data_IF_789156818454
#
_entry.id   IF_789156818454
#
_cell.length_a   1.000
_cell.length_b   1.000
_cell.length_c   1.000
_cell.angle_alpha   90.00
_cell.angle_beta   90.00
_cell.angle_gamma   90.00
#
_symmetry.space_group_name_H-M   'P 1'
#
loop_
_entity.id
_entity.type
_entity.pdbx_description
1 polymer ?
#
# COMPACT_ATOMS: atom_id res chain seq x y z
N UNK A 1 9.49 -13.75 -43.83
CA UNK A 1 9.05 -11.93 -44.27
C UNK A 1 7.67 -11.61 -43.85
N UNK A 2 6.50 -12.40 -44.18
CA UNK A 2 4.75 -11.91 -43.55
C UNK A 2 5.16 -13.29 -42.46
N UNK A 3 5.57 -13.92 -42.25
CA UNK A 3 5.69 -14.68 -40.67
C UNK A 3 6.02 -14.24 -39.65
N UNK A 4 7.11 -13.83 -39.81
CA UNK A 4 8.44 -12.71 -38.96
C UNK A 4 6.99 -11.78 -38.49
N UNK A 5 6.47 -11.13 -39.49
CA UNK A 5 5.36 -9.70 -39.15
C UNK A 5 4.15 -10.07 -37.95
N UNK A 6 4.08 -11.48 -38.32
CA UNK A 6 2.58 -12.01 -38.07
C UNK A 6 3.13 -12.13 -36.62
N UNK A 7 4.28 -12.85 -36.23
CA UNK A 7 4.78 -13.38 -35.37
C UNK A 7 5.52 -11.88 -33.97
N UNK A 8 5.38 -10.65 -34.55
CA UNK A 8 5.88 -9.26 -34.12
C UNK A 8 4.89 -8.76 -34.05
N UNK A 9 3.19 -8.84 -34.85
CA UNK A 9 2.51 -8.29 -33.84
C UNK A 9 1.72 -8.80 -33.20
N UNK A 10 1.38 -10.26 -32.94
CA UNK A 10 1.18 -11.60 -31.61
C UNK A 10 1.87 -11.08 -30.51
N UNK A 11 3.07 -10.52 -30.58
CA UNK A 11 4.06 -10.30 -29.31
C UNK A 11 3.63 -9.03 -29.02
N UNK A 12 3.21 -7.93 -30.19
CA UNK A 12 2.75 -6.60 -29.74
C UNK A 12 1.69 -6.35 -29.26
N UNK A 13 0.86 -7.58 -29.28
CA UNK A 13 -0.54 -7.52 -28.50
C UNK A 13 -0.43 -8.29 -27.47
N UNK A 14 0.23 -8.98 -26.99
CA UNK A 14 0.73 -9.90 -25.93
C UNK A 14 1.26 -8.58 -24.50
N UNK A 15 2.25 -8.15 -25.20
CA UNK A 15 2.77 -6.72 -24.38
C UNK A 15 1.31 -5.55 -24.11
N UNK A 16 1.18 -5.48 -25.12
CA UNK A 16 -0.20 -4.37 -24.76
C UNK A 16 -1.23 -4.88 -24.04
N UNK A 17 -1.83 -6.34 -23.53
CA UNK A 17 -2.48 -6.49 -23.17
C UNK A 17 -2.08 -6.64 -21.96
N UNK A 18 -1.19 -6.74 -21.54
CA UNK A 18 0.03 -7.53 -20.21
C UNK A 18 0.40 -5.77 -19.57
N UNK A 19 0.49 -4.57 -20.54
CA UNK A 19 0.35 -3.35 -20.32
C UNK A 19 -1.06 -2.52 -19.13
N UNK A 20 -1.96 -2.87 -20.06
CA UNK A 20 -3.18 -2.78 -20.22
C UNK A 20 -3.54 -3.33 -18.16
N UNK A 21 -3.39 -4.39 -18.42
CA UNK A 21 -3.63 -5.30 -17.10
C UNK A 21 -2.71 -4.56 -16.39
N UNK A 22 -1.86 -3.94 -16.13
CA UNK A 22 -0.94 -3.36 -15.17
C UNK A 22 -1.51 -2.19 -14.85
N UNK A 23 -2.12 -1.32 -15.74
CA UNK A 23 -2.39 -0.17 -15.03
C UNK A 23 -3.51 -0.03 -14.92
N UNK A 24 -4.87 -0.81 -15.47
CA UNK A 24 -6.30 -1.26 -14.77
C UNK A 24 -5.83 -1.57 -13.18
N UNK A 25 -5.07 -2.82 -12.35
CA UNK A 25 -4.97 -3.13 -11.57
C UNK A 25 -4.11 -2.11 -10.50
N UNK A 26 -3.06 -1.19 -11.28
CA UNK A 26 -2.18 -0.59 -10.62
C UNK A 26 -2.73 0.44 -9.94
N UNK A 27 -4.01 0.98 -10.12
CA UNK A 27 -4.87 2.01 -9.63
C UNK A 27 -5.42 1.46 -7.92
N UNK A 28 -5.65 0.14 -7.95
CA UNK A 28 -6.00 -0.58 -6.83
C UNK A 28 -4.88 -0.95 -6.07
N UNK A 29 -3.43 -1.55 -6.44
CA UNK A 29 -2.48 -1.84 -5.25
C UNK A 29 -1.95 -0.42 -5.43
N UNK A 30 -1.90 1.15 -5.70
CA UNK A 30 -1.56 2.37 -5.43
C UNK A 30 -2.32 2.97 -4.44
N UNK A 31 -3.37 2.85 -4.19
CA UNK A 31 -4.72 2.83 -3.61
C UNK A 31 -4.00 2.44 -2.43
N UNK A 32 -4.05 0.96 -1.87
CA UNK A 32 -4.01 0.05 -1.15
C UNK A 32 -2.32 0.85 -0.68
N UNK A 33 -1.18 1.00 -1.37
CA UNK A 33 -0.01 0.96 -0.42
C UNK A 33 -0.12 2.39 0.12
N UNK A 34 -1.35 4.28 -0.86
CA UNK A 34 -1.78 4.89 -0.52
C UNK A 34 -2.05 4.83 1.36
N UNK A 35 -2.90 3.94 1.41
CA UNK A 35 -3.49 3.44 2.28
C UNK A 35 -2.66 3.17 3.61
N UNK A 36 -1.51 2.60 3.41
CA UNK A 36 -0.94 1.62 4.60
C UNK A 36 0.34 2.76 4.51
N UNK A 37 0.40 3.73 3.73
CA UNK A 37 1.93 4.62 3.85
C UNK A 37 0.71 5.66 5.01
N UNK A 38 -0.46 6.01 4.96
CA UNK A 38 -1.41 7.14 5.56
C UNK A 38 -1.27 6.47 7.09
N UNK A 39 -1.13 5.28 7.59
CA UNK A 39 -1.65 4.66 8.49
C UNK A 39 -0.21 4.77 8.83
N UNK A 40 0.85 4.14 8.50
CA UNK A 40 2.50 4.80 8.87
C UNK A 40 2.76 5.97 9.24
N UNK A 41 2.50 6.64 8.08
CA UNK A 41 3.03 7.80 8.62
C UNK A 41 1.72 8.91 10.11
N UNK A 42 0.47 8.41 10.06
CA UNK A 42 0.05 8.40 11.15
C UNK A 42 0.33 7.98 12.62
N UNK A 43 1.38 6.80 12.39
CA UNK A 43 1.84 6.43 13.46
C UNK A 43 3.14 6.90 14.00
N UNK A 44 3.78 7.55 13.09
CA UNK A 44 5.08 8.12 13.01
C UNK A 44 4.42 9.35 13.69
N UNK A 45 3.85 10.23 13.24
CA UNK A 45 3.20 11.71 13.95
C UNK A 45 2.58 11.53 15.72
N UNK A 46 1.71 10.34 15.74
CA UNK A 46 1.24 9.99 16.84
C UNK A 46 2.20 9.94 17.91
N UNK A 47 3.44 9.05 17.66
CA UNK A 47 4.88 8.62 18.75
C UNK A 47 5.55 10.27 18.60
N UNK A 48 5.08 10.88 18.01
CA UNK A 48 6.18 12.35 18.44
C UNK A 48 5.18 13.31 19.52
N UNK A 49 4.21 13.33 19.56
CA UNK A 49 3.58 13.75 20.97
C UNK A 49 3.94 13.57 22.23
N UNK A 50 4.35 14.21 23.21
CA UNK A 50 4.47 13.58 24.10
C UNK A 50 3.66 13.13 25.01
N UNK A 51 3.85 11.91 25.79
CA UNK A 51 2.37 11.09 26.44
C UNK A 51 2.06 9.81 26.13
N UNK A 52 2.29 10.15 24.70
CA UNK A 52 1.95 8.59 23.82
C UNK A 52 3.19 7.70 23.11
N UNK A 53 3.04 6.92 23.89
CA UNK A 53 4.36 5.82 23.11
C UNK A 53 3.60 4.60 23.05
N UNK A 54 3.47 4.95 21.24
CA UNK A 54 3.31 2.74 20.57
C UNK A 54 4.74 2.56 19.99
N UNK A 55 4.68 1.27 20.33
CA UNK A 55 5.94 0.51 20.27
C UNK A 55 5.89 0.04 18.77
N UNK A 56 6.87 0.90 17.49
CA UNK A 56 7.04 0.71 16.53
C UNK A 56 7.42 -1.05 16.02
N UNK A 57 6.81 -2.08 16.13
CA UNK A 57 7.21 -3.61 15.59
C UNK A 57 6.17 -3.97 14.69
N UNK A 58 6.53 -4.66 14.60
CA UNK A 58 5.87 -5.73 13.19
C UNK A 58 4.57 -5.62 13.05
N UNK A 59 3.64 -5.84 14.26
CA UNK A 59 2.14 -5.79 14.04
C UNK A 59 1.78 -4.22 14.60
N UNK A 60 2.25 -3.18 15.10
CA UNK A 60 1.95 -2.16 15.46
C UNK A 60 2.00 -1.34 13.65
N UNK A 61 3.13 -1.65 13.20
CA UNK A 61 3.08 -1.57 11.62
C UNK A 61 1.58 -1.97 10.82
N UNK A 62 1.65 -3.11 11.29
CA UNK A 62 0.52 -4.06 10.41
C UNK A 62 -0.76 -3.66 10.55
N UNK A 63 -1.03 -3.24 12.05
CA UNK A 63 -2.33 -2.91 12.41
C UNK A 63 -2.68 -1.42 11.85
N UNK A 64 -1.74 -0.28 12.14
CA UNK A 64 -1.70 1.00 11.22
C UNK A 64 -1.62 0.90 10.29
N UNK A 65 -0.65 0.23 9.21
CA UNK A 65 -0.83 0.10 7.83
C UNK A 65 -2.41 -0.50 7.39
N UNK A 66 -2.57 -1.56 7.56
CA UNK A 66 -4.29 -2.23 6.69
C UNK A 66 -5.21 -1.38 7.99
N UNK A 67 -5.48 -1.47 8.56
CA UNK A 67 -6.39 -0.29 9.26
C UNK A 67 -6.51 0.99 9.16
N UNK A 68 -5.31 1.62 8.32
CA UNK A 68 -4.90 2.97 8.30
C UNK A 68 -4.67 3.76 9.53
N UNK A 69 -5.52 5.27 9.47
CA UNK A 69 -5.76 6.17 10.38
C UNK A 69 -6.45 5.48 11.66
N UNK A 70 -7.63 4.73 11.65
CA UNK A 70 -8.42 4.44 12.43
C UNK A 70 -7.74 3.17 13.33
N UNK A 71 -7.11 2.39 12.60
CA UNK A 71 -5.82 1.27 13.17
C UNK A 71 -4.99 2.05 14.49
N UNK A 72 -4.26 3.28 13.60
CA UNK A 72 -3.55 4.20 14.56
C UNK A 72 -4.45 4.83 15.44
N UNK A 73 -5.45 5.25 15.23
CA UNK A 73 -6.25 5.46 16.79
C UNK A 73 -6.39 4.50 17.45
N UNK A 74 -6.70 3.52 17.59
CA UNK A 74 -7.16 2.35 18.69
C UNK A 74 -6.03 2.28 19.12
N UNK A 75 -4.71 2.20 18.45
CA UNK A 75 -3.09 1.80 19.01
C UNK A 75 -3.03 2.66 19.86
N UNK A 76 -3.44 4.08 19.91
CA UNK A 76 -2.92 5.29 20.79
C UNK A 76 -4.03 5.16 21.57
N UNK A 77 -5.47 4.59 21.68
CA UNK A 77 -5.79 4.26 23.05
C UNK A 77 -5.75 3.37 23.93
N UNK A 78 -5.17 2.25 23.08
CA UNK A 78 -4.65 0.94 23.64
C UNK A 78 -2.89 1.38 24.57
N UNK A 79 -2.20 2.49 24.05
CA UNK A 79 -1.19 2.62 24.61
C UNK A 79 -1.49 3.40 25.91
N UNK A 80 -2.41 4.72 25.92
CA UNK A 80 -3.18 5.30 26.46
C UNK A 80 -3.67 4.67 28.28
N UNK A 81 -4.24 3.40 27.35
CA UNK A 81 -5.00 2.35 28.69
C UNK A 81 -3.81 1.59 29.54
N UNK A 82 -2.88 1.02 28.82
CA UNK A 82 -2.13 0.16 29.41
C UNK A 82 -0.48 1.27 29.79
#
# INVERSE_FOLDING_TARGET
>A
MFEELIVLFALLLIVLLAFKLILDYGGTILKIAMHLAFGWITLALVNVIPGIDVPINLLTIAVSGFGGVLGTFILVLLSILI
#
